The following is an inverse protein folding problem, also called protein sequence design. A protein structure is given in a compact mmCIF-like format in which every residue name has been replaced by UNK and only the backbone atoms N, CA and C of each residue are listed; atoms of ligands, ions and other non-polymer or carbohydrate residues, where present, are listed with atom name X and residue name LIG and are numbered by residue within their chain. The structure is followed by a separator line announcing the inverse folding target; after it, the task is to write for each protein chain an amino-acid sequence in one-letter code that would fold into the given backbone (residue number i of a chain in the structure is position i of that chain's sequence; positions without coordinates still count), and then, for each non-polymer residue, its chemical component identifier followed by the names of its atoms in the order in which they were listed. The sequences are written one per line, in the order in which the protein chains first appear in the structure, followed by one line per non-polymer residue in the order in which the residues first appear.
data_IF_170623236583
#
_entry.id   IF_170623236583
#
_cell.length_a   1.000
_cell.length_b   1.000
_cell.length_c   1.000
_cell.angle_alpha   90.00
_cell.angle_beta   90.00
_cell.angle_gamma   90.00
#
_symmetry.space_group_name_H-M   'P 1'
#
loop_
_entity.id
_entity.type
_entity.pdbx_description
1 polymer ?
#
# COMPACT_ATOMS: atom_id res chain seq x y z
N UNK A 1 -72.61 -24.82 -4.20
CA UNK A 1 -72.80 -24.07 -3.24
C UNK A 1 -70.92 -23.36 -3.11
N UNK A 2 -70.61 -22.31 -2.75
CA UNK A 2 -69.21 -21.78 -2.98
C UNK A 2 -68.38 -22.20 -1.95
N UNK A 3 -67.33 -22.19 -1.98
CA UNK A 3 -66.14 -22.07 -0.94
C UNK A 3 -64.54 -21.79 -1.20
N UNK A 4 -64.96 -20.25 -1.97
CA UNK A 4 -63.32 -20.08 -2.04
C UNK A 4 -62.01 -19.90 -1.44
N UNK A 5 -60.77 -20.23 -1.40
CA UNK A 5 -59.56 -20.15 -0.94
C UNK A 5 -58.66 -19.39 -1.82
N UNK A 6 -58.17 -18.41 -1.83
CA UNK A 6 -56.99 -17.65 -2.53
C UNK A 6 -55.73 -18.29 -2.07
N UNK A 7 -55.08 -17.84 -2.86
CA UNK A 7 -53.92 -18.82 -3.13
C UNK A 7 -52.24 -18.68 -2.47
N UNK A 8 -51.27 -19.22 -1.91
CA UNK A 8 -49.67 -18.98 -1.71
C UNK A 8 -48.64 -18.73 -3.00
N UNK A 9 -48.93 -17.53 -3.01
CA UNK A 9 -47.11 -17.32 -3.63
C UNK A 9 -45.95 -17.58 -3.30
N UNK A 10 -45.45 -18.65 -4.27
CA UNK A 10 -43.69 -18.48 -3.93
C UNK A 10 -43.10 -18.01 -4.88
N UNK A 11 -42.48 -16.72 -5.04
CA UNK A 11 -41.52 -16.38 -5.86
C UNK A 11 -39.97 -17.08 -5.52
N UNK A 12 -39.17 -17.64 -6.36
CA UNK A 12 -38.10 -17.52 -6.86
C UNK A 12 -36.97 -16.69 -7.25
N UNK A 13 -37.11 -15.85 -6.61
CA UNK A 13 -36.06 -15.02 -7.85
C UNK A 13 -34.40 -15.49 -7.20
N UNK A 14 -33.88 -16.32 -8.26
CA UNK A 14 -32.47 -16.28 -8.30
C UNK A 14 -31.82 -15.18 -7.74
N UNK A 15 -31.60 -14.99 -6.94
CA UNK A 15 -30.60 -14.00 -6.74
C UNK A 15 -28.54 -14.33 -6.94
N UNK A 16 -28.25 -14.15 -8.20
CA UNK A 16 -26.99 -13.76 -8.70
C UNK A 16 -25.67 -13.14 -7.57
N UNK A 17 -25.80 -13.91 -6.74
CA UNK A 17 -24.95 -12.57 -5.93
C UNK A 17 -23.06 -12.96 -6.86
N UNK A 18 -23.20 -11.79 -7.27
CA UNK A 18 -21.47 -11.34 -8.00
C UNK A 18 -20.66 -11.12 -7.33
N UNK A 19 -19.73 -12.08 -6.59
CA UNK A 19 -18.64 -11.87 -5.91
C UNK A 19 -17.96 -10.84 -6.89
N UNK A 20 -17.73 -9.45 -6.52
CA UNK A 20 -16.45 -9.10 -7.13
C UNK A 20 -15.45 -9.12 -6.08
N UNK A 21 -14.70 -9.75 -7.08
CA UNK A 21 -13.11 -9.81 -6.34
C UNK A 21 -12.41 -8.70 -6.45
N UNK A 22 -12.34 -7.15 -5.66
CA UNK A 22 -11.98 -6.20 -5.60
C UNK A 22 -10.60 -6.40 -5.57
N UNK A 23 -9.74 -6.61 -6.30
CA UNK A 23 -8.24 -6.48 -6.46
C UNK A 23 -7.84 -5.13 -6.38
N UNK A 24 -7.43 -5.28 -4.64
CA UNK A 24 -6.51 -3.45 -4.46
C UNK A 24 -5.44 -3.71 -5.34
N UNK A 25 -5.46 -2.69 -6.12
CA UNK A 25 -4.24 -2.51 -6.78
C UNK A 25 -3.09 -1.21 -6.14
N UNK A 26 -2.65 -2.06 -5.20
CA UNK A 26 -1.33 -1.49 -5.11
C UNK A 26 -0.24 -1.06 -6.02
N UNK A 27 0.04 0.07 -5.87
CA UNK A 27 1.15 0.67 -7.22
C UNK A 27 2.81 0.43 -6.62
N UNK A 28 3.38 -0.36 -6.49
CA UNK A 28 4.64 -0.44 -6.50
C UNK A 28 5.49 1.19 -6.67
N UNK A 29 6.90 0.74 -5.68
CA UNK A 29 7.86 1.72 -5.84
C UNK A 29 8.49 2.11 -6.97
N UNK A 30 8.51 3.16 -7.71
CA UNK A 30 8.76 3.24 -9.42
C UNK A 30 7.40 3.17 -10.25
N UNK A 31 6.57 2.89 -10.06
CA UNK A 31 5.19 2.94 -10.65
C UNK A 31 4.30 3.59 -10.48
N UNK A 32 3.35 3.89 -11.27
CA UNK A 32 2.68 5.11 -12.14
C UNK A 32 1.13 4.59 -11.62
N UNK A 33 0.59 5.51 -10.33
CA UNK A 33 -0.97 5.13 -10.10
C UNK A 33 -1.93 5.27 -11.15
N UNK A 34 -2.29 4.63 -11.86
CA UNK A 34 -3.10 4.61 -13.32
C UNK A 34 -4.49 4.87 -12.11
N UNK A 35 -5.03 6.19 -12.42
CA UNK A 35 -6.30 6.75 -11.89
C UNK A 35 -7.58 5.06 -12.20
N UNK A 36 -7.60 4.04 -11.55
CA UNK A 36 -8.90 2.93 -12.18
C UNK A 36 -10.05 3.86 -11.46
N UNK A 37 -10.98 3.84 -12.47
CA UNK A 37 -11.99 4.66 -12.25
C UNK A 37 -12.92 3.75 -11.37
N UNK A 38 -12.72 3.08 -10.75
CA UNK A 38 -13.28 1.76 -9.24
C UNK A 38 -12.88 2.70 -8.38
N UNK A 39 -13.81 2.61 -7.14
CA UNK A 39 -14.25 3.30 -6.03
C UNK A 39 -12.83 2.41 -5.53
N UNK A 40 -11.43 2.45 -5.28
CA UNK A 40 -10.42 2.26 -4.19
C UNK A 40 -11.26 2.54 -3.04
N UNK A 41 -11.32 2.56 -1.88
CA UNK A 41 -10.96 2.85 -0.79
C UNK A 41 -9.78 3.84 -0.11
N UNK A 42 -9.20 4.44 -1.00
CA UNK A 42 -7.76 4.56 -1.17
C UNK A 42 -8.03 6.56 -1.23
N UNK A 43 -7.70 7.23 -0.13
CA UNK A 43 -8.03 8.16 1.07
C UNK A 43 -6.43 9.00 0.22
N UNK A 44 -6.73 9.65 -0.74
CA UNK A 44 -6.02 10.56 -1.47
C UNK A 44 -6.03 11.61 -0.64
N UNK A 45 -4.64 12.30 -0.03
CA UNK A 45 -4.35 13.35 0.91
C UNK A 45 -3.26 14.38 -0.17
N UNK A 46 -4.12 15.45 -0.17
CA UNK A 46 -3.25 16.15 -1.44
C UNK A 46 -2.59 17.23 0.03
N UNK A 47 -1.71 17.26 -0.53
CA UNK A 47 -0.40 18.18 -0.30
C UNK A 47 -0.88 19.94 0.73
N UNK A 48 -1.46 20.06 1.75
CA UNK A 48 -1.25 21.17 2.14
C UNK A 48 0.09 22.08 2.56
N UNK A 49 0.05 22.98 1.25
CA UNK A 49 0.84 23.90 1.37
C UNK A 49 2.21 23.37 1.74
N UNK A 50 3.18 22.10 1.23
CA UNK A 50 4.78 21.97 1.86
C UNK A 50 4.70 19.88 1.94
N UNK A 51 3.46 19.72 2.46
CA UNK A 51 3.74 17.76 2.76
C UNK A 51 3.40 17.26 1.37
N UNK A 52 4.17 16.16 1.22
CA UNK A 52 3.74 15.50 -0.12
C UNK A 52 2.33 14.53 -0.12
N UNK A 53 1.87 14.55 -1.21
CA UNK A 53 0.66 13.89 -1.57
C UNK A 53 0.77 12.37 -1.73
N UNK A 54 0.13 11.82 -0.92
CA UNK A 54 -0.02 10.40 -0.83
C UNK A 54 -1.77 9.77 -0.83
N UNK A 55 -1.80 8.43 -1.76
CA UNK A 55 -2.96 7.38 -1.23
C UNK A 55 -2.80 6.33 -0.11
N UNK A 56 -3.56 6.71 0.59
CA UNK A 56 -3.35 5.36 1.78
C UNK A 56 -4.33 4.12 1.78
N UNK A 57 -4.16 3.13 1.66
CA UNK A 57 -4.48 2.04 1.92
C UNK A 57 -4.66 1.04 3.30
N UNK A 58 -5.92 0.38 3.52
CA UNK A 58 -5.32 -0.63 4.80
C UNK A 58 -5.65 -1.86 4.20
N UNK A 59 -4.88 -3.19 4.33
CA UNK A 59 -5.30 -4.21 3.97
C UNK A 59 -5.93 -5.39 4.83
N UNK A 60 -6.18 -6.34 4.68
CA UNK A 60 -7.23 -6.96 5.05
C UNK A 60 -6.64 -7.72 6.66
N UNK A 61 -5.37 -7.51 6.66
CA UNK A 61 -4.37 -7.64 7.81
C UNK A 61 -4.33 -6.26 9.06
N UNK A 62 -4.60 -5.58 8.60
CA UNK A 62 -4.40 -3.68 9.58
C UNK A 62 -3.07 -3.14 9.00
N UNK A 63 -2.50 -3.55 8.16
CA UNK A 63 -1.50 -2.75 7.45
C UNK A 63 -1.99 -1.64 6.72
N UNK A 64 -1.75 -0.74 7.35
CA UNK A 64 -1.69 1.17 6.81
C UNK A 64 -0.50 1.26 5.38
N UNK A 65 -0.72 1.18 4.78
CA UNK A 65 0.43 1.73 3.58
C UNK A 65 0.23 2.97 2.43
N UNK A 66 0.93 3.44 2.91
CA UNK A 66 0.91 4.80 2.22
C UNK A 66 2.27 4.60 0.74
N UNK A 67 1.29 5.56 -0.53
CA UNK A 67 2.32 5.36 -1.08
C UNK A 67 2.27 7.13 -1.82
N UNK A 68 3.09 7.39 -2.02
CA UNK A 68 3.44 8.77 -2.30
C UNK A 68 4.09 9.61 -3.76
N UNK A 69 3.00 9.99 -4.24
CA UNK A 69 3.04 10.24 -6.02
C UNK A 69 3.40 11.68 -5.98
N UNK A 70 4.47 11.73 -7.01
CA UNK A 70 4.95 12.70 -7.24
C UNK A 70 3.86 13.90 -8.46
N UNK A 71 4.53 14.33 -9.10
CA UNK A 71 3.29 15.97 -9.96
C UNK A 71 2.91 14.79 -11.02
N UNK A 72 3.46 13.61 -11.84
CA UNK A 72 3.03 12.95 -12.72
C UNK A 72 2.30 12.02 -12.15
N UNK A 73 1.93 11.48 -10.92
CA UNK A 73 1.72 10.33 -10.62
C UNK A 73 2.48 8.74 -10.53
N UNK A 74 3.84 9.23 -10.42
CA UNK A 74 5.11 7.88 -10.00
C UNK A 74 4.84 8.52 -8.43
N UNK A 75 5.20 7.10 -8.07
CA UNK A 75 4.99 6.54 -6.77
C UNK A 75 6.86 6.28 -6.10
N UNK A 76 7.22 7.92 -5.48
CA UNK A 76 8.77 8.03 -5.39
C UNK A 76 8.61 7.46 -3.93
N UNK A 77 7.99 7.04 -2.97
CA UNK A 77 8.34 6.47 -1.52
C UNK A 77 6.58 5.60 -1.58
N UNK A 78 7.05 4.91 -0.62
CA UNK A 78 5.91 3.64 -0.05
C UNK A 78 6.58 4.19 1.89
N UNK A 79 5.30 3.88 2.65
CA UNK A 79 5.32 3.53 4.02
C UNK A 79 4.18 2.92 4.81
N UNK A 80 4.74 2.12 5.06
CA UNK A 80 3.87 0.97 6.02
C UNK A 80 3.74 0.93 7.73
N UNK A 81 2.83 0.67 7.84
CA UNK A 81 2.57 0.19 9.72
C UNK A 81 1.30 -0.44 10.03
N UNK A 82 1.82 -1.46 10.81
CA UNK A 82 0.73 -2.76 11.20
C UNK A 82 0.80 -3.60 11.92
N UNK A 83 0.13 -4.69 12.75
CA UNK A 83 0.31 -5.14 13.45
C UNK A 83 1.68 -6.85 12.74
N UNK A 84 1.80 -6.40 11.12
CA UNK A 84 2.99 -7.49 11.02
C UNK A 84 3.22 -6.75 9.61
N UNK A 85 4.51 -7.24 8.69
CA UNK A 85 4.94 -6.92 7.80
C UNK A 85 4.15 -7.22 6.48
N UNK A 86 3.84 -6.24 5.67
CA UNK A 86 3.35 -5.89 4.49
C UNK A 86 4.31 -7.05 3.06
N UNK A 87 4.11 -7.52 2.22
CA UNK A 87 4.69 -7.98 1.40
C UNK A 87 5.47 -7.27 0.51
N UNK A 88 6.72 -7.18 0.86
CA UNK A 88 7.76 -5.73 0.61
C UNK A 88 8.13 -6.49 -0.66
N UNK A 89 7.77 -7.11 -1.21
CA UNK A 89 8.27 -7.83 -2.36
C UNK A 89 7.38 -6.90 -3.55
N UNK A 90 6.03 -6.91 -3.64
CA UNK A 90 4.73 -6.31 -3.52
C UNK A 90 5.46 -4.74 -3.85
N UNK A 91 5.78 -4.22 -2.46
CA UNK A 91 5.34 -2.77 -2.01
C UNK A 91 6.39 -2.88 -2.90
N UNK A 92 8.26 -2.82 -2.79
CA UNK A 92 9.38 -2.60 -4.04
C UNK A 92 9.25 -2.89 -5.11
N UNK A 93 8.37 -3.65 -5.89
CA UNK A 93 8.46 -4.45 -7.74
C UNK A 93 10.30 -4.20 -7.85
N UNK A 94 10.39 -3.65 -8.64
CA UNK A 94 11.86 -3.89 -9.49
C UNK A 94 13.00 -3.53 -8.33
N UNK A 95 12.59 -2.79 -7.73
CA UNK A 95 13.77 -2.35 -6.31
C UNK A 95 14.22 -3.68 -5.19
N UNK A 96 13.62 -4.47 -5.45
CA UNK A 96 13.56 -5.82 -4.52
C UNK A 96 14.01 -6.33 -4.00
N UNK A 97 15.15 -7.02 -5.74
CA UNK A 97 16.35 -7.07 -5.90
C UNK A 97 17.66 -6.59 -5.17
N UNK A 98 17.53 -5.28 -5.46
CA UNK A 98 18.51 -4.18 -4.76
C UNK A 98 18.76 -4.72 -2.97
N UNK A 99 17.03 -4.26 -2.75
CA UNK A 99 17.07 -4.58 -1.74
C UNK A 99 17.36 -6.05 -0.55
N UNK A 100 17.25 -7.02 -1.16
CA UNK A 100 17.74 -8.25 -1.32
C UNK A 100 19.14 -8.54 -1.09
N UNK A 101 20.02 -7.79 -1.88
CA UNK A 101 21.05 -7.66 -2.06
C UNK A 101 22.29 -6.53 -0.84
N UNK A 102 21.41 -6.00 -0.65
CA UNK A 102 21.50 -4.95 0.23
C UNK A 102 21.04 -5.53 1.86
N UNK A 103 20.31 -6.25 2.07
CA UNK A 103 19.94 -6.90 3.08
C UNK A 103 20.98 -8.04 4.04
N UNK A 104 20.93 -9.18 2.51
CA UNK A 104 22.33 -10.42 2.89
C UNK A 104 23.48 -9.22 3.10
N UNK A 105 24.20 -7.91 2.76
CA UNK A 105 25.31 -7.71 3.11
C UNK A 105 25.17 -7.38 4.32
N UNK A 106 24.18 -6.59 4.72
CA UNK A 106 24.00 -5.88 6.02
C UNK A 106 23.53 -7.00 7.31
N UNK A 107 23.40 -8.24 7.10
CA UNK A 107 23.03 -9.24 8.45
C UNK A 107 24.12 -9.38 9.16
N UNK A 108 25.56 -9.35 8.50
CA UNK A 108 26.24 -8.99 9.44
C UNK A 108 26.59 -8.32 10.52
N UNK A 109 26.37 -6.68 10.66
CA UNK A 109 26.25 -5.89 11.12
C UNK A 109 25.08 -5.21 12.23
N UNK A 110 24.19 -5.17 11.95
CA UNK A 110 22.88 -5.25 13.24
C UNK A 110 22.00 -5.99 12.38
N UNK A 111 21.11 -6.86 13.33
CA UNK A 111 20.23 -7.53 13.45
C UNK A 111 18.81 -6.67 13.30
N UNK A 112 17.51 -7.38 12.17
CA UNK A 112 16.65 -6.95 11.69
C UNK A 112 16.30 -5.55 11.89
N UNK A 113 16.02 -6.06 13.60
CA UNK A 113 14.71 -4.93 14.51
C UNK A 113 15.24 -3.55 14.21
N UNK A 114 16.32 -3.00 13.60
CA UNK A 114 16.14 -1.35 12.96
C UNK A 114 17.01 -1.76 12.13
N UNK A 115 16.34 -2.46 10.47
CA UNK A 115 17.05 -2.71 9.39
C UNK A 115 17.27 -1.41 8.45
N UNK A 116 18.04 -0.50 8.13
CA UNK A 116 18.15 0.38 7.50
C UNK A 116 19.34 -0.22 6.11
N UNK A 117 18.56 -0.23 4.84
CA UNK A 117 18.93 -0.96 3.72
C UNK A 117 19.29 0.23 2.88
N UNK A 118 20.73 1.11 2.32
CA UNK A 118 20.68 2.45 1.74
C UNK A 118 21.71 1.21 0.48
N UNK A 119 21.08 1.54 -0.81
CA UNK A 119 22.13 0.71 -1.73
C UNK A 119 21.48 1.27 -3.40
N UNK A 120 22.50 1.96 -4.15
CA UNK A 120 22.10 2.84 -4.98
C UNK A 120 21.64 3.95 -4.71
N UNK A 121 20.10 3.80 -5.27
CA UNK A 121 19.13 4.85 -5.70
C UNK A 121 18.09 4.46 -3.97
N UNK A 122 18.14 3.15 -3.31
CA UNK A 122 16.63 2.96 -2.69
C UNK A 122 17.25 2.65 -1.37
N UNK A 123 17.20 3.62 -0.81
CA UNK A 123 16.48 3.67 0.91
C UNK A 123 15.61 2.86 1.50
N UNK A 124 15.51 1.85 2.16
CA UNK A 124 14.39 0.82 2.93
C UNK A 124 15.13 0.75 4.58
N UNK A 125 14.08 1.45 5.24
CA UNK A 125 14.00 1.61 7.11
C UNK A 125 12.49 0.57 7.55
N UNK A 126 13.29 0.07 8.01
CA UNK A 126 12.51 -0.74 9.18
C UNK A 126 12.76 -0.83 10.68
N UNK A 127 11.39 -0.53 11.21
CA UNK A 127 11.23 -0.12 12.82
C UNK A 127 10.24 -1.47 13.02
N UNK A 128 10.22 -2.42 14.40
CA UNK A 128 9.48 -2.83 15.38
C UNK A 128 9.74 -2.69 16.75
N UNK A 129 8.43 -1.68 16.98
CA UNK A 129 8.13 -1.29 18.76
C UNK A 129 6.72 -1.55 18.81
N UNK A 130 6.84 -2.10 19.85
CA UNK A 130 5.45 -2.76 21.34
C UNK A 130 4.55 -3.45 20.00
N UNK A 131 5.21 -4.75 19.16
CA UNK A 131 4.42 -5.43 17.82
C UNK A 131 3.79 -4.92 17.37
N UNK A 132 4.08 -3.36 16.93
CA UNK A 132 3.83 -2.77 15.61
C UNK A 132 5.17 -2.77 14.47
N UNK A 133 4.76 -3.48 13.86
CA UNK A 133 6.06 -3.22 12.42
C UNK A 133 5.83 -1.65 11.28
N UNK A 134 6.40 -0.96 11.52
CA UNK A 134 6.68 0.26 10.46
C UNK A 134 8.04 0.01 9.71
N UNK A 135 7.52 0.68 8.85
CA UNK A 135 8.69 0.84 7.84
C UNK A 135 8.44 2.37 6.48
N UNK A 136 9.62 2.69 6.02
CA UNK A 136 9.65 3.64 4.62
C UNK A 136 10.53 2.95 3.43
N UNK A 137 10.33 3.16 2.44
CA UNK A 137 11.35 2.69 1.00
C UNK A 137 10.81 4.62 0.52
N UNK A 138 12.27 4.78 -0.20
CA UNK A 138 12.16 5.59 -0.87
C UNK A 138 13.25 5.97 -1.92
N UNK A 139 12.78 6.06 -3.40
CA UNK A 139 14.01 6.27 -3.93
C UNK A 139 14.87 7.83 -3.82
N UNK A 140 15.74 8.15 -3.45
CA UNK A 140 16.29 8.86 -3.13
C UNK A 140 16.64 9.86 -3.98
N UNK A 141 16.77 9.88 -5.51
CA UNK A 141 16.90 10.51 -6.76
C UNK A 141 15.50 10.97 -7.45
N UNK A 142 14.70 10.23 -6.99
CA UNK A 142 13.47 10.97 -7.47
C UNK A 142 12.75 11.57 -6.95
N UNK A 143 12.88 11.59 -5.06
CA UNK A 143 12.13 13.16 -4.49
C UNK A 143 12.05 14.32 -5.11
N UNK A 144 10.38 14.74 -5.20
CA UNK A 144 10.29 15.80 -5.79
C UNK A 144 10.72 17.06 -5.35
N UNK A 145 11.12 18.29 -5.76
CA UNK A 145 11.72 19.41 -5.50
C UNK A 145 10.93 20.30 -4.21
N UNK A 146 11.90 20.35 -3.02
CA UNK A 146 11.45 20.86 -1.47
C UNK A 146 10.61 19.58 -0.54
N UNK A 147 10.57 18.17 -1.47
CA UNK A 147 10.28 16.66 -0.13
C UNK A 147 11.53 16.61 0.00
N UNK A 148 11.73 15.95 1.77
CA UNK A 148 12.40 15.75 2.24
C UNK A 148 12.84 14.29 2.78
N UNK A 149 13.26 12.98 2.67
CA UNK A 149 13.33 12.02 3.66
C UNK A 149 12.30 11.39 4.80
N UNK A 150 12.35 12.84 5.34
CA UNK A 150 11.40 13.10 6.81
C UNK A 150 9.97 13.10 6.35
N UNK A 151 9.77 13.85 5.61
CA UNK A 151 8.27 13.80 4.97
C UNK A 151 7.62 12.57 4.57
N UNK A 152 8.44 11.19 4.55
CA UNK A 152 7.87 10.08 4.48
C UNK A 152 7.83 9.40 6.00
N UNK A 153 6.50 9.14 6.14
CA UNK A 153 5.99 8.65 7.84
C UNK A 153 4.99 7.50 7.99
#
# INVERSE_FOLDING_TARGET
MAKIRHPKNIARGLAVCSLLLTATATAHLGGTVRASDEASDAVMRRAQSGLPAFSETTDANGIVIREYVDGNGAVYAVSWRGPAMPDIQALLGAHFETFREGALASMGALGLHTAQVATGDLVVENHMRLREFSGRAWLANALPPGVNASDIQ
#
